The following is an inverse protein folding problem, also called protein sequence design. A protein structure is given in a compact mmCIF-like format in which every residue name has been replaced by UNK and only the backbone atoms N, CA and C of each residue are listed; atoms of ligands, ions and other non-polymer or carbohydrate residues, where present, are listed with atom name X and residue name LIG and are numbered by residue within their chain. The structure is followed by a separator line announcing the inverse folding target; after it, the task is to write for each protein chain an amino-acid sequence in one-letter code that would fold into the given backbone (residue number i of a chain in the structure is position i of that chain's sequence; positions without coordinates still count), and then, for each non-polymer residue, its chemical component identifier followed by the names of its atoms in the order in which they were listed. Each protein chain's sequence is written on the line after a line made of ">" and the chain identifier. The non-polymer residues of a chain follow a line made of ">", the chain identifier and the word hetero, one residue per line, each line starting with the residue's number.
data_IF_550281710763
#
_entry.id   IF_550281710763
#
_cell.length_a   1.000
_cell.length_b   1.000
_cell.length_c   1.000
_cell.angle_alpha   90.00
_cell.angle_beta   90.00
_cell.angle_gamma   90.00
#
_symmetry.space_group_name_H-M   'P 1'
#
loop_
_entity.id
_entity.type
_entity.pdbx_description
1 polymer ?
#
# COMPACT_ATOMS: atom_id res chain seq x y z
N UNK A 1 -63.71 -51.70 22.29
CA UNK A 1 -64.23 -50.53 22.98
C UNK A 1 -63.85 -49.54 23.65
N UNK A 2 -63.43 -48.31 24.04
CA UNK A 2 -63.47 -46.80 23.87
C UNK A 2 -63.22 -46.40 22.18
N UNK A 3 -63.95 -46.25 21.59
CA UNK A 3 -64.74 -45.11 20.89
C UNK A 3 -63.74 -43.49 20.68
N UNK A 4 -64.07 -43.48 18.94
CA UNK A 4 -63.33 -42.70 18.14
C UNK A 4 -63.89 -41.23 18.83
N UNK A 5 -63.12 -40.12 17.96
CA UNK A 5 -63.44 -38.77 18.62
C UNK A 5 -62.06 -37.86 17.91
N UNK A 6 -62.22 -37.91 16.42
CA UNK A 6 -61.19 -36.56 15.72
C UNK A 6 -62.00 -35.53 15.79
N UNK A 7 -61.26 -34.05 15.93
CA UNK A 7 -61.66 -32.81 15.06
C UNK A 7 -60.23 -32.03 15.05
N UNK A 8 -60.40 -32.07 13.98
CA UNK A 8 -59.66 -30.37 13.14
C UNK A 8 -58.53 -29.92 13.62
N UNK A 9 -57.67 -30.20 12.91
CA UNK A 9 -55.88 -29.70 11.95
C UNK A 9 -56.78 -27.72 11.91
N UNK A 10 -56.76 -26.29 12.36
CA UNK A 10 -56.67 -25.32 11.92
C UNK A 10 -56.27 -24.70 10.34
N UNK A 11 -56.87 -24.29 10.25
CA UNK A 11 -56.36 -23.65 8.89
C UNK A 11 -55.19 -22.74 8.73
N UNK A 12 -54.67 -22.39 7.89
CA UNK A 12 -53.54 -21.13 7.32
C UNK A 12 -54.92 -20.22 7.03
N UNK A 13 -54.37 -19.00 8.00
CA UNK A 13 -54.87 -17.83 7.48
C UNK A 13 -53.91 -17.07 7.65
N UNK A 14 -53.86 -16.34 6.42
CA UNK A 14 -52.61 -15.61 5.57
C UNK A 14 -52.99 -13.89 5.96
N UNK A 15 -52.28 -13.45 6.91
CA UNK A 15 -52.16 -12.14 7.44
C UNK A 15 -52.45 -11.21 6.28
N UNK A 16 -53.71 -10.59 6.01
CA UNK A 16 -53.79 -9.43 5.24
C UNK A 16 -52.78 -8.35 4.93
N UNK A 17 -51.98 -7.74 4.85
CA UNK A 17 -51.21 -6.56 4.38
C UNK A 17 -51.95 -5.63 4.50
N UNK A 18 -52.70 -5.22 5.21
CA UNK A 18 -52.99 -3.14 5.30
C UNK A 18 -51.66 -2.48 5.17
N UNK A 19 -51.35 -1.72 4.28
CA UNK A 19 -50.30 -0.31 4.01
C UNK A 19 -51.32 0.77 5.03
N UNK A 20 -50.00 0.17 5.84
CA UNK A 20 -50.27 2.01 6.95
C UNK A 20 -49.19 2.44 6.39
N UNK A 21 -48.80 3.77 5.76
CA UNK A 21 -48.01 4.58 5.37
C UNK A 21 -47.82 5.69 6.48
N UNK A 22 -46.21 5.15 7.02
CA UNK A 22 -45.31 6.00 7.76
C UNK A 22 -44.48 6.89 6.66
N UNK A 23 -44.32 7.85 7.20
CA UNK A 23 -43.59 9.24 6.28
C UNK A 23 -42.12 9.01 7.13
N UNK A 24 -41.39 9.38 6.05
CA UNK A 24 -39.85 9.52 6.38
C UNK A 24 -39.80 11.16 6.97
N UNK A 25 -38.39 11.55 7.74
CA UNK A 25 -38.19 12.82 7.52
C UNK A 25 -37.72 13.40 6.57
N UNK A 26 -37.79 14.70 6.17
CA UNK A 26 -37.24 15.44 5.31
C UNK A 26 -35.50 15.49 5.55
N UNK A 27 -34.81 15.18 4.19
CA UNK A 27 -33.64 15.48 4.61
C UNK A 27 -33.37 16.09 2.86
N UNK A 28 -33.00 17.68 3.44
CA UNK A 28 -32.63 18.51 2.28
C UNK A 28 -31.76 18.05 1.06
N UNK A 29 -32.06 17.73 -0.46
CA UNK A 29 -31.73 18.24 -1.28
C UNK A 29 -30.24 19.24 -1.61
N UNK A 30 -28.73 18.76 -1.70
CA UNK A 30 -27.90 19.84 -2.03
C UNK A 30 -27.91 19.04 -3.50
N UNK A 31 -27.93 19.81 -4.20
CA UNK A 31 -27.55 19.14 -5.87
C UNK A 31 -25.61 19.63 -6.24
N UNK A 32 -25.68 18.45 -6.64
CA UNK A 32 -23.79 18.79 -6.82
C UNK A 32 -24.48 19.88 -8.03
N UNK A 33 -23.66 20.81 -8.46
CA UNK A 33 -22.89 20.88 -9.89
C UNK A 33 -21.89 20.01 -10.85
N UNK A 34 -22.30 19.97 -12.08
CA UNK A 34 -21.75 18.95 -13.04
C UNK A 34 -19.70 19.65 -13.41
N UNK A 35 -19.67 18.95 -13.85
CA UNK A 35 -18.18 19.46 -14.88
C UNK A 35 -16.93 20.84 -14.64
N UNK A 36 -15.83 19.92 -13.88
CA UNK A 36 -14.79 20.61 -14.38
C UNK A 36 -14.28 20.23 -15.68
N UNK A 37 -14.89 21.30 -16.67
CA UNK A 37 -14.11 21.65 -17.95
C UNK A 37 -12.86 22.63 -18.13
N UNK A 38 -12.04 21.87 -18.60
CA UNK A 38 -10.65 22.69 -18.76
C UNK A 38 -11.16 23.74 -19.57
N UNK A 39 -11.20 24.75 -18.95
CA UNK A 39 -10.94 26.35 -19.99
C UNK A 39 -9.51 27.46 -19.56
N UNK A 40 -8.50 27.55 -20.48
CA UNK A 40 -7.68 28.30 -20.97
C UNK A 40 -8.24 29.86 -20.07
N UNK A 41 -6.89 30.26 -19.72
CA UNK A 41 -6.97 31.91 -19.11
C UNK A 41 -7.06 32.52 -20.41
N UNK A 42 -8.16 33.86 -20.09
CA UNK A 42 -8.52 35.29 -20.66
C UNK A 42 -9.31 35.99 -19.87
N UNK A 43 -9.33 37.18 -19.33
CA UNK A 43 -10.21 38.10 -18.77
C UNK A 43 -10.33 38.06 -17.37
N UNK A 44 -9.99 38.88 -16.50
CA UNK A 44 -10.45 39.42 -15.27
C UNK A 44 -9.26 41.30 -15.94
N UNK A 45 -10.18 42.03 -16.44
CA UNK A 45 -9.66 43.43 -16.18
C UNK A 45 -11.36 43.45 -15.38
N UNK A 46 -11.28 44.18 -14.60
CA UNK A 46 -12.31 45.09 -13.49
C UNK A 46 -12.65 44.62 -12.28
N UNK A 47 -12.59 46.01 -11.02
CA UNK A 47 -12.48 45.69 -9.78
C UNK A 47 -11.37 45.84 -9.21
N UNK A 48 -10.32 46.64 -9.31
CA UNK A 48 -9.83 47.15 -8.08
C UNK A 48 -9.05 48.40 -8.02
N UNK A 49 -10.27 49.50 -8.03
CA UNK A 49 -9.16 50.69 -7.12
C UNK A 49 -10.15 50.75 -5.74
N UNK A 50 -9.44 51.22 -4.82
CA UNK A 50 -9.66 51.59 -3.93
C UNK A 50 -9.51 51.00 -2.88
N UNK A 51 -8.68 50.83 -2.21
CA UNK A 51 -8.24 50.92 -0.56
C UNK A 51 -6.63 50.73 -0.42
N UNK A 52 -5.94 52.23 -0.30
CA UNK A 52 -4.39 52.16 -0.13
C UNK A 52 -4.12 51.10 1.23
N UNK A 53 -3.21 50.23 1.11
CA UNK A 53 -2.01 50.07 2.57
C UNK A 53 -1.14 49.04 2.33
N UNK A 54 -0.06 49.47 2.37
CA UNK A 54 1.48 48.89 2.17
C UNK A 54 1.60 47.58 2.26
N UNK A 55 1.79 46.20 1.51
CA UNK A 55 2.35 45.28 1.99
C UNK A 55 3.45 45.22 0.54
N UNK A 56 4.96 45.19 0.53
CA UNK A 56 5.72 44.75 -0.41
C UNK A 56 5.43 42.92 -1.21
N UNK A 57 4.67 42.78 -1.92
CA UNK A 57 5.12 41.51 -2.20
C UNK A 57 6.23 41.68 -3.41
N UNK A 58 6.88 40.59 -3.35
CA UNK A 58 8.25 40.70 -4.53
C UNK A 58 7.35 39.89 -5.59
N UNK A 59 8.23 40.59 -6.66
CA UNK A 59 7.65 40.19 -8.23
C UNK A 59 8.88 39.18 -8.38
N UNK A 60 8.85 38.03 -8.48
CA UNK A 60 9.36 36.92 -9.23
C UNK A 60 9.05 36.53 -10.41
N UNK A 61 9.48 37.69 -11.21
CA UNK A 61 9.53 37.43 -12.74
C UNK A 61 9.19 35.67 -13.29
N UNK A 62 8.49 35.42 -13.84
CA UNK A 62 8.29 34.20 -13.96
C UNK A 62 8.71 34.37 -15.54
N UNK A 63 9.76 34.59 -15.98
CA UNK A 63 10.41 34.60 -17.49
C UNK A 63 11.33 33.46 -17.13
N UNK A 64 11.00 32.41 -18.46
CA UNK A 64 11.41 31.11 -18.93
C UNK A 64 10.36 30.12 -18.93
N UNK A 65 9.28 29.83 -19.39
CA UNK A 65 8.87 28.79 -20.37
C UNK A 65 10.11 27.97 -20.98
N UNK A 66 11.09 27.20 -20.39
CA UNK A 66 12.02 26.35 -21.01
C UNK A 66 11.16 25.66 -22.00
N UNK A 67 10.95 25.66 -23.01
CA UNK A 67 10.65 24.57 -23.97
C UNK A 67 11.53 22.98 -23.86
N UNK A 68 10.68 22.17 -23.72
CA UNK A 68 11.44 20.72 -23.42
C UNK A 68 11.88 20.31 -25.18
N UNK A 69 12.88 21.11 -25.37
CA UNK A 69 13.84 20.27 -26.56
C UNK A 69 14.61 18.62 -25.55
N UNK A 70 13.77 17.97 -26.32
CA UNK A 70 14.08 16.75 -26.16
C UNK A 70 15.77 16.44 -27.08
N UNK A 71 16.66 17.01 -26.46
CA UNK A 71 17.78 16.84 -27.55
C UNK A 71 18.80 15.55 -26.55
N UNK A 72 18.56 14.44 -27.51
CA UNK A 72 19.26 13.30 -26.55
C UNK A 72 20.72 13.27 -27.05
N UNK A 73 21.26 14.26 -26.62
CA UNK A 73 22.99 14.18 -26.24
C UNK A 73 23.42 12.94 -25.36
N UNK A 74 23.75 12.01 -26.04
CA UNK A 74 24.11 10.38 -25.64
C UNK A 74 25.70 10.49 -25.57
N UNK A 75 25.79 11.30 -24.01
CA UNK A 75 26.60 11.62 -23.21
C UNK A 75 27.47 10.55 -22.48
N UNK A 76 28.06 9.28 -22.60
CA UNK A 76 28.21 7.76 -21.68
C UNK A 76 29.29 8.24 -21.00
N UNK A 77 28.79 8.98 -19.82
CA UNK A 77 30.09 8.78 -18.78
C UNK A 77 29.55 9.07 -17.46
N UNK A 78 28.35 8.74 -16.79
CA UNK A 78 28.55 8.58 -15.29
C UNK A 78 27.75 7.65 -14.89
N UNK A 79 28.64 6.52 -14.33
CA UNK A 79 28.49 5.27 -13.62
C UNK A 79 28.16 4.83 -12.66
N UNK A 80 26.95 4.59 -12.43
CA UNK A 80 25.86 3.76 -11.64
C UNK A 80 27.20 2.51 -11.04
N UNK A 81 27.67 2.42 -10.13
CA UNK A 81 28.62 0.94 -10.07
C UNK A 81 27.83 0.01 -9.43
N UNK A 82 28.12 -0.66 -10.93
CA UNK A 82 28.01 -2.05 -10.77
C UNK A 82 29.66 -2.52 -11.58
N UNK A 83 30.04 -3.65 -11.44
CA UNK A 83 31.73 -3.96 -11.90
C UNK A 83 31.76 -3.59 -12.87
N UNK A 84 32.91 -2.94 -13.62
CA UNK A 84 33.11 -2.69 -14.87
C UNK A 84 33.88 -3.90 -15.41
N UNK A 85 33.79 -4.50 -16.51
CA UNK A 85 34.45 -5.51 -17.67
C UNK A 85 34.27 -4.03 -18.97
N UNK A 86 35.16 -3.57 -19.63
CA UNK A 86 35.61 -3.40 -20.78
C UNK A 86 35.54 -3.91 -21.57
N UNK A 87 34.66 -3.87 -22.87
CA UNK A 87 34.36 -4.45 -23.78
C UNK A 87 33.53 -4.15 -24.70
N UNK A 88 33.75 -4.22 -26.27
CA UNK A 88 32.45 -3.33 -27.04
C UNK A 88 31.23 -3.97 -26.54
N UNK A 89 30.65 -2.65 -26.57
CA UNK A 89 28.70 -2.88 -26.69
C UNK A 89 27.81 -3.68 -27.43
N UNK A 90 27.92 -4.57 -27.85
CA UNK A 90 27.10 -5.22 -28.47
C UNK A 90 26.27 -5.52 -27.01
N UNK A 91 24.69 -4.70 -27.31
CA UNK A 91 24.00 -5.04 -26.01
C UNK A 91 23.70 -6.37 -26.15
N UNK A 92 24.59 -6.82 -24.63
CA UNK A 92 24.39 -8.26 -24.36
C UNK A 92 22.68 -8.73 -23.93
N UNK A 93 22.17 -9.45 -24.82
CA UNK A 93 20.69 -10.18 -24.23
C UNK A 93 21.00 -10.84 -23.05
N UNK A 94 19.69 -10.75 -21.90
CA UNK A 94 19.70 -11.12 -21.03
C UNK A 94 18.45 -12.36 -20.63
N UNK A 95 18.97 -13.28 -20.14
CA UNK A 95 18.05 -14.50 -19.69
C UNK A 95 17.53 -14.24 -18.05
N UNK A 96 16.59 -13.89 -17.26
CA UNK A 96 15.82 -14.10 -16.35
C UNK A 96 15.30 -15.03 -16.17
N UNK A 97 15.02 -16.10 -15.36
CA UNK A 97 14.38 -17.43 -15.42
C UNK A 97 13.75 -17.66 -16.61
N UNK A 98 12.24 -17.92 -17.29
CA UNK A 98 12.04 -18.21 -18.27
C UNK A 98 11.30 -16.85 -19.50
N UNK A 99 12.37 -16.17 -19.23
CA UNK A 99 12.33 -14.65 -19.96
C UNK A 99 13.68 -14.85 -20.62
N UNK A 100 13.68 -14.99 -22.16
CA UNK A 100 14.52 -15.13 -22.76
C UNK A 100 14.61 -13.97 -23.89
N UNK A 101 15.78 -13.47 -24.06
CA UNK A 101 15.97 -12.26 -25.17
C UNK A 101 15.43 -11.16 -24.47
N UNK A 102 15.66 -10.94 -23.17
CA UNK A 102 15.40 -9.60 -23.21
C UNK A 102 16.88 -8.30 -22.74
N UNK A 103 16.09 -7.12 -22.84
CA UNK A 103 17.38 -6.13 -22.53
C UNK A 103 16.91 -4.71 -21.62
N UNK A 104 17.61 -4.92 -20.65
CA UNK A 104 17.31 -3.71 -19.69
C UNK A 104 17.59 -2.42 -20.29
N UNK A 105 16.64 -1.42 -20.60
CA UNK A 105 16.23 -0.50 -20.93
C UNK A 105 16.68 0.44 -19.99
N UNK A 106 17.78 1.50 -20.29
CA UNK A 106 17.93 2.71 -19.24
C UNK A 106 17.58 3.73 -19.81
N UNK A 107 16.83 4.70 -18.70
CA UNK A 107 16.45 5.82 -19.34
C UNK A 107 17.22 7.27 -18.56
N UNK A 108 17.17 8.28 -18.88
CA UNK A 108 18.03 9.46 -18.34
C UNK A 108 18.01 10.16 -17.00
N UNK A 109 16.46 9.96 -16.66
CA UNK A 109 16.10 10.16 -14.86
C UNK A 109 16.47 8.81 -13.95
N UNK A 110 17.13 8.88 -13.28
CA UNK A 110 17.62 7.72 -12.75
C UNK A 110 17.02 7.69 -11.07
N UNK A 111 17.41 6.87 -10.53
CA UNK A 111 16.80 6.89 -9.16
C UNK A 111 17.78 8.27 -8.27
N UNK A 112 18.57 8.43 -8.50
CA UNK A 112 19.27 9.93 -7.32
C UNK A 112 18.71 11.16 -7.97
N UNK A 113 18.05 11.20 -9.19
CA UNK A 113 17.49 12.40 -9.93
C UNK A 113 16.05 12.17 -9.06
N UNK A 114 15.40 10.86 -8.93
CA UNK A 114 13.96 11.01 -8.80
C UNK A 114 13.69 11.40 -6.82
N UNK A 115 14.90 10.71 -6.09
CA UNK A 115 15.24 11.09 -4.90
C UNK A 115 15.52 12.22 -4.46
N UNK A 116 16.28 12.98 -5.27
CA UNK A 116 16.79 14.28 -5.36
C UNK A 116 15.18 15.74 -5.44
N UNK A 117 14.46 15.09 -6.32
CA UNK A 117 13.20 15.78 -6.54
C UNK A 117 12.07 15.39 -5.94
N UNK A 118 12.01 14.15 -4.71
CA UNK A 118 11.29 14.27 -4.08
C UNK A 118 11.49 14.44 -2.61
N UNK A 119 12.87 14.89 -2.17
CA UNK A 119 13.59 15.19 -1.28
C UNK A 119 13.34 13.85 -0.10
N UNK A 120 14.01 12.66 -0.88
CA UNK A 120 13.23 11.07 -0.02
C UNK A 120 14.02 10.40 -0.65
N UNK A 121 14.74 9.25 0.26
CA UNK A 121 15.00 8.13 -0.40
C UNK A 121 13.95 7.03 -0.29
N UNK A 122 13.69 6.40 -1.34
CA UNK A 122 12.62 5.28 -1.65
C UNK A 122 13.32 4.26 -1.25
N UNK A 123 12.26 3.52 -0.40
CA UNK A 123 12.09 2.02 0.52
C UNK A 123 11.19 1.41 0.72
N UNK A 124 11.58 -0.17 1.02
CA UNK A 124 10.50 -0.85 1.46
C UNK A 124 10.01 -1.00 3.25
N UNK A 125 9.47 -0.97 3.58
CA UNK A 125 8.82 -0.84 4.99
C UNK A 125 7.74 -2.53 4.66
N UNK A 126 8.24 -3.52 4.82
CA UNK A 126 7.62 -5.11 5.24
C UNK A 126 7.16 -5.22 6.58
N UNK A 127 5.68 -4.72 6.68
CA UNK A 127 4.92 -5.05 8.34
C UNK A 127 4.43 -6.39 7.70
N UNK A 128 5.45 -7.75 8.43
CA UNK A 128 4.72 -8.57 8.96
C UNK A 128 4.37 -9.01 10.14
N UNK A 129 2.95 -10.20 10.31
CA UNK A 129 2.27 -10.72 11.06
C UNK A 129 1.29 -11.40 11.08
N UNK A 130 0.55 -12.00 11.97
CA UNK A 130 -0.64 -12.70 11.91
C UNK A 130 -1.69 -12.03 12.17
N UNK A 131 -2.48 -12.24 11.17
CA UNK A 131 -3.97 -11.43 11.08
C UNK A 131 -4.56 -11.01 12.01
N UNK A 132 -4.97 -10.22 12.15
CA UNK A 132 -5.47 -9.42 13.06
C UNK A 132 -4.29 -8.97 14.07
N UNK A 133 -3.10 -8.88 13.79
CA UNK A 133 -2.04 -7.91 14.67
C UNK A 133 -1.83 -6.68 14.75
N UNK A 134 -2.73 -5.97 13.46
CA UNK A 134 -2.77 -4.62 13.74
C UNK A 134 -2.07 -4.20 12.22
N UNK A 135 -1.43 -4.50 11.14
CA UNK A 135 -0.69 -4.40 10.34
C UNK A 135 -1.14 -3.41 9.23
N UNK A 136 -2.04 -3.15 9.11
CA UNK A 136 -3.00 -2.10 8.07
C UNK A 136 -2.94 -1.01 9.07
N UNK A 137 -3.82 -1.36 10.57
CA UNK A 137 -3.23 -0.10 11.03
C UNK A 137 -2.22 0.87 11.27
N UNK A 138 -1.56 0.34 11.44
CA UNK A 138 0.28 0.99 11.68
C UNK A 138 0.45 0.96 10.30
N UNK A 139 0.79 0.76 9.26
CA UNK A 139 0.77 0.79 8.05
C UNK A 139 -0.15 2.34 7.44
N UNK A 140 -1.21 1.91 7.54
CA UNK A 140 -2.67 3.58 7.75
C UNK A 140 -1.68 4.42 8.78
N UNK A 141 -1.49 4.73 9.52
CA UNK A 141 -1.32 5.17 10.73
C UNK A 141 0.32 6.38 10.00
N UNK A 142 1.05 5.29 10.05
CA UNK A 142 2.40 5.50 9.04
C UNK A 142 2.60 6.33 7.62
N UNK A 143 1.53 5.92 6.91
CA UNK A 143 1.27 6.65 5.93
C UNK A 143 0.70 8.21 6.06
N UNK A 144 -0.12 8.80 6.77
CA UNK A 144 -0.63 9.89 7.11
C UNK A 144 0.24 10.53 7.81
N UNK A 145 1.32 9.94 8.65
CA UNK A 145 2.07 10.59 9.25
C UNK A 145 3.35 11.08 8.31
N UNK A 146 3.78 10.48 7.07
CA UNK A 146 4.38 10.65 6.46
C UNK A 146 4.01 11.42 5.34
N UNK A 147 2.79 11.36 5.10
CA UNK A 147 2.55 12.70 4.52
C UNK A 147 1.90 13.82 5.09
N UNK A 148 1.69 14.17 6.31
CA UNK A 148 1.93 15.29 6.96
C UNK A 148 3.35 15.98 7.18
N UNK A 149 4.10 15.35 6.75
CA UNK A 149 5.43 15.70 6.67
C UNK A 149 6.29 15.71 5.21
N UNK A 150 5.40 15.76 4.48
CA UNK A 150 5.49 16.03 3.16
C UNK A 150 6.31 14.64 2.12
N UNK A 151 6.35 13.75 2.84
CA UNK A 151 6.89 12.24 2.11
C UNK A 151 5.85 11.54 1.64
N UNK A 152 6.32 11.26 0.07
CA UNK A 152 5.51 9.94 -0.72
C UNK A 152 5.46 9.09 -0.52
N UNK A 153 4.69 8.06 0.03
CA UNK A 153 4.52 6.86 0.57
C UNK A 153 3.40 5.92 0.06
N UNK A 154 3.27 4.88 -0.56
CA UNK A 154 2.20 4.25 -1.17
C UNK A 154 2.09 2.80 -0.01
N UNK A 155 0.77 2.15 0.40
CA UNK A 155 0.45 1.12 0.53
C UNK A 155 0.24 -0.36 -0.07
N UNK A 156 0.68 -1.64 0.14
CA UNK A 156 0.71 -2.63 -0.76
C UNK A 156 0.19 -3.44 0.26
N UNK A 157 -1.30 -3.19 0.35
CA UNK A 157 -2.11 -4.30 1.71
C UNK A 157 -2.86 -5.37 0.59
N UNK A 158 -1.98 -6.45 1.55
CA UNK A 158 -2.64 -7.93 0.90
C UNK A 158 -3.40 -8.23 0.74
N UNK A 159 -4.74 -7.61 1.10
CA UNK A 159 -6.43 -7.62 0.39
C UNK A 159 -6.47 -6.75 -0.45
N UNK A 160 -5.88 -5.95 -0.42
CA UNK A 160 -6.45 -4.93 -1.82
C UNK A 160 -5.51 -5.16 -3.13
N UNK A 161 -4.19 -5.84 -2.93
CA UNK A 161 -3.48 -6.43 -4.15
C UNK A 161 -4.06 -7.50 -4.81
N UNK A 162 -4.91 -7.51 -3.71
CA UNK A 162 -5.88 -9.10 -4.58
C UNK A 162 -7.32 -9.11 -5.47
N UNK A 163 -7.43 -7.64 -5.08
CA UNK A 163 -8.78 -7.49 -6.02
C UNK A 163 -8.18 -7.06 -7.29
N UNK A 164 -7.12 -7.04 -7.45
CA UNK A 164 -6.22 -6.47 -9.03
C UNK A 164 -4.97 -7.59 -9.57
N UNK A 165 -4.08 -6.99 -9.07
CA UNK A 165 -2.63 -7.55 -9.64
C UNK A 165 -2.77 -9.34 -8.97
N UNK A 166 -3.29 -9.75 -8.36
CA UNK A 166 -3.08 -10.63 -7.42
C UNK A 166 -4.87 -12.20 -7.13
N UNK A 167 -5.71 -11.07 -8.33
CA UNK A 167 -6.71 -12.10 -7.94
C UNK A 167 -6.72 -13.31 -8.69
N UNK A 168 -5.89 -13.82 -9.22
CA UNK A 168 -5.66 -15.09 -10.05
C UNK A 168 -4.80 -15.68 -8.91
N UNK A 169 -4.83 -15.82 -7.81
CA UNK A 169 -3.90 -16.39 -6.74
C UNK A 169 -4.90 -16.55 -5.40
N UNK A 170 -4.93 -18.18 -5.15
CA UNK A 170 -5.33 -18.39 -4.24
C UNK A 170 -5.04 -18.52 -2.80
N UNK A 171 -5.04 -19.16 -1.86
CA UNK A 171 -4.43 -19.31 -0.30
C UNK A 171 -3.77 -20.72 -0.38
N UNK A 172 -3.10 -21.48 -0.81
CA UNK A 172 -2.23 -22.70 -1.19
C UNK A 172 -1.09 -21.59 -1.18
N UNK A 173 0.04 -22.36 -0.21
CA UNK A 173 1.06 -22.31 -0.13
C UNK A 173 2.19 -21.93 -1.61
N UNK A 174 1.69 -21.93 -2.21
CA UNK A 174 2.51 -22.16 -4.13
C UNK A 174 1.79 -20.71 -4.17
N UNK A 175 0.52 -20.53 -4.11
CA UNK A 175 -0.38 -18.61 -4.29
C UNK A 175 0.23 -18.15 -3.34
N UNK A 176 0.72 -18.16 -2.06
CA UNK A 176 1.12 -17.46 -1.01
C UNK A 176 2.42 -16.71 -1.18
N UNK A 177 3.19 -18.13 -1.80
CA UNK A 177 4.65 -17.69 -2.31
C UNK A 177 4.94 -16.89 -3.62
N UNK A 178 4.06 -17.09 -4.87
CA UNK A 178 3.92 -16.17 -6.20
C UNK A 178 3.63 -14.61 -5.95
N UNK A 179 2.18 -14.20 -4.41
CA UNK A 179 1.41 -13.51 -4.32
C UNK A 179 2.79 -12.66 -3.49
N UNK A 180 3.71 -13.33 -2.67
CA UNK A 180 4.69 -12.32 -1.90
C UNK A 180 5.73 -11.95 -3.11
N UNK A 181 6.21 -12.78 -3.36
CA UNK A 181 7.39 -12.27 -4.89
C UNK A 181 6.67 -11.36 -5.61
N UNK A 182 5.67 -11.35 -6.15
CA UNK A 182 5.20 -10.29 -7.05
C UNK A 182 4.68 -9.05 -6.53
N UNK A 183 4.60 -9.14 -4.86
CA UNK A 183 4.79 -8.02 -4.50
C UNK A 183 6.19 -7.33 -3.91
N UNK A 184 6.79 -8.14 -3.52
CA UNK A 184 7.92 -8.06 -3.65
C UNK A 184 9.16 -7.08 -4.58
N UNK A 185 8.51 -7.53 -6.04
CA UNK A 185 9.17 -6.72 -7.66
C UNK A 185 7.87 -5.72 -7.07
N UNK A 186 7.06 -5.53 -6.79
CA UNK A 186 6.04 -4.18 -7.23
C UNK A 186 6.78 -3.15 -5.65
N UNK A 187 7.17 -3.35 -5.06
CA UNK A 187 7.95 -2.30 -3.67
C UNK A 187 9.00 -2.43 -4.08
N UNK A 188 10.39 -3.26 -5.35
CA UNK A 188 10.94 -2.57 -5.13
C UNK A 188 11.26 -1.55 -6.45
N UNK A 189 9.91 -1.69 -7.78
CA UNK A 189 9.85 -0.80 -7.98
C UNK A 189 9.17 0.30 -7.44
N UNK A 190 8.84 0.34 -6.31
CA UNK A 190 7.92 1.80 -5.93
C UNK A 190 9.47 2.65 -4.84
N UNK A 191 9.80 1.65 -4.56
CA UNK A 191 11.58 1.75 -3.67
C UNK A 191 12.39 2.38 -4.76
N UNK A 192 12.59 1.63 -6.31
CA UNK A 192 13.62 2.49 -7.23
C UNK A 192 12.80 3.60 -7.78
N UNK A 193 11.81 3.74 -7.81
CA UNK A 193 10.65 5.28 -8.18
C UNK A 193 11.25 6.34 -6.93
N UNK A 194 11.71 5.85 -5.70
CA UNK A 194 11.86 7.14 -4.71
C UNK A 194 10.88 7.06 -3.63
N UNK A 195 9.73 6.53 -3.97
CA UNK A 195 8.54 6.43 -2.69
C UNK A 195 8.60 5.10 -1.58
N UNK A 196 8.45 5.87 -0.54
CA UNK A 196 8.09 5.23 0.40
C UNK A 196 7.55 4.13 0.85
N UNK A 197 7.37 2.59 -0.13
CA UNK A 197 6.88 1.70 -0.37
C UNK A 197 6.48 1.03 1.24
N UNK A 198 5.13 0.93 1.88
CA UNK A 198 4.74 -0.02 2.89
C UNK A 198 4.20 -1.10 2.67
N UNK A 199 4.08 -2.15 2.77
CA UNK A 199 3.93 -3.54 2.16
C UNK A 199 3.39 -4.09 3.64
N UNK A 200 1.88 -4.34 3.58
CA UNK A 200 1.60 -4.54 4.85
C UNK A 200 0.37 -6.23 4.27
N UNK A 201 1.13 -7.28 4.84
CA UNK A 201 0.79 -8.67 4.55
C UNK A 201 1.31 -9.68 5.64
N UNK A 202 0.60 -10.79 5.37
CA UNK A 202 1.11 -12.29 6.58
C UNK A 202 1.70 -11.97 6.36
N UNK A 203 2.49 -12.30 5.01
CA UNK A 203 4.09 -13.16 4.26
C UNK A 203 4.79 -13.68 5.44
N UNK A 204 3.91 -15.17 5.90
CA UNK A 204 4.06 -15.65 6.95
C UNK A 204 5.69 -16.79 6.74
N UNK A 205 5.92 -17.19 5.58
CA UNK A 205 6.67 -17.98 5.50
C UNK A 205 8.44 -17.18 5.08
N UNK A 206 9.27 -17.26 6.19
CA UNK A 206 10.63 -16.32 6.20
C UNK A 206 11.12 -16.58 4.83
N UNK A 207 11.56 -17.90 3.99
CA UNK A 207 12.35 -17.95 2.92
C UNK A 207 11.31 -16.73 1.42
N UNK A 208 10.13 -16.86 1.88
CA UNK A 208 9.54 -15.68 0.71
C UNK A 208 9.91 -14.33 1.01
N UNK A 209 9.70 -14.06 2.57
CA UNK A 209 10.49 -12.69 2.91
C UNK A 209 12.07 -12.42 2.76
N UNK A 210 12.70 -13.57 2.81
CA UNK A 210 14.13 -13.08 2.69
C UNK A 210 14.36 -13.10 0.99
N UNK A 211 13.27 -14.05 0.28
CA UNK A 211 13.88 -13.43 -1.26
C UNK A 211 13.22 -12.38 -1.31
N UNK A 212 11.89 -11.45 -0.55
CA UNK A 212 11.95 -10.12 -1.26
C UNK A 212 13.50 -9.49 -0.80
N UNK A 213 13.26 -9.42 0.26
CA UNK A 213 14.99 -8.75 0.62
C UNK A 213 15.74 -8.86 0.02
N UNK A 214 16.44 -9.96 -0.66
CA UNK A 214 17.62 -10.34 -1.27
C UNK A 214 17.17 -9.38 -2.44
N UNK A 215 16.29 -9.06 -3.42
CA UNK A 215 15.98 -8.29 -4.83
C UNK A 215 16.51 -6.71 -4.50
N UNK A 216 16.38 -6.55 -3.09
CA UNK A 216 16.54 -4.69 -3.16
C UNK A 216 18.03 -5.04 -2.73
N UNK A 217 19.03 -3.36 -2.62
CA UNK A 217 19.95 -2.90 -1.72
C UNK A 217 19.98 -3.32 -0.29
N UNK A 218 21.20 -3.49 -0.26
CA UNK A 218 21.41 -3.45 1.78
C UNK A 218 20.55 -2.27 2.38
N UNK A 219 19.79 -2.58 3.43
CA UNK A 219 19.56 -1.51 4.39
C UNK A 219 17.83 -0.87 3.81
N UNK A 220 17.90 -0.81 2.22
CA UNK A 220 16.62 -0.44 1.54
C UNK A 220 15.14 -1.50 1.45
N UNK A 221 15.45 -2.80 2.50
CA UNK A 221 14.06 -3.36 3.14
C UNK A 221 14.31 -3.69 4.46
N UNK A 222 13.16 -2.47 5.18
CA UNK A 222 12.80 -2.83 6.63
C UNK A 222 12.11 -3.93 7.21
N UNK A 223 12.35 -5.07 7.50
CA UNK A 223 11.14 -5.87 8.23
C UNK A 223 10.52 -5.66 9.31
N UNK A 224 9.49 -4.97 9.61
CA UNK A 224 9.01 -4.64 10.53
C UNK A 224 8.03 -5.79 11.22
N UNK A 225 8.07 -6.43 11.97
CA UNK A 225 7.55 -7.69 12.81
C UNK A 225 6.74 -7.43 13.73
N UNK A 226 5.36 -7.76 13.66
CA UNK A 226 3.70 -7.26 14.58
C UNK A 226 4.18 -8.48 15.48
N UNK A 227 4.36 -8.40 16.41
CA UNK A 227 4.86 -9.34 17.41
C UNK A 227 3.75 -9.48 18.56
N UNK A 228 2.53 -9.88 17.82
CA UNK A 228 1.19 -9.84 18.85
C UNK A 228 0.55 -11.53 18.80
N UNK A 229 0.77 -12.23 19.89
CA UNK A 229 0.51 -13.31 20.22
C UNK A 229 -0.79 -14.15 19.30
N UNK A 230 -1.19 -15.26 18.87
CA UNK A 230 -1.91 -15.81 18.51
C UNK A 230 -3.92 -15.67 18.72
N UNK A 231 -3.51 -15.79 20.90
CA UNK A 231 -4.61 -15.55 21.35
C UNK A 231 -5.13 -13.97 21.52
N UNK A 232 -4.46 -12.99 21.63
CA UNK A 232 -4.78 -11.87 21.29
C UNK A 232 -5.17 -11.20 19.39
N UNK A 233 -4.50 -11.98 19.03
CA UNK A 233 -5.17 -11.82 17.31
C UNK A 233 -6.83 -13.09 17.00
N UNK A 234 -7.05 -13.97 17.79
CA UNK A 234 -8.46 -14.72 17.51
C UNK A 234 -9.45 -13.65 18.85
N UNK A 235 -8.94 -13.45 20.15
CA UNK A 235 -9.88 -12.82 20.75
C UNK A 235 -9.76 -11.09 19.52
N UNK A 236 -9.61 -10.45 19.32
CA UNK A 236 -9.96 -9.62 18.40
C UNK A 236 -11.02 -9.77 17.17
N UNK A 237 -10.74 -10.61 16.28
CA UNK A 237 -11.21 -11.16 15.67
C UNK A 237 -11.63 -10.13 14.27
N UNK A 238 -11.33 -9.06 14.36
CA UNK A 238 -12.06 -7.85 13.51
C UNK A 238 -13.04 -8.56 11.46
N UNK A 239 -12.53 -9.67 11.36
CA UNK A 239 -12.86 -10.24 10.05
C UNK A 239 -14.10 -11.06 10.17
N UNK A 240 -14.12 -11.69 11.47
CA UNK A 240 -14.65 -13.63 11.79
C UNK A 240 -13.94 -14.54 11.42
N UNK A 241 -12.59 -14.34 10.92
CA UNK A 241 -11.64 -15.08 10.04
C UNK A 241 -11.38 -16.52 11.31
N UNK A 242 -10.85 -16.17 11.97
CA UNK A 242 -10.54 -16.86 13.09
C UNK A 242 -11.96 -17.76 13.52
N UNK A 243 -13.15 -17.43 13.90
CA UNK A 243 -14.07 -18.04 13.92
C UNK A 243 -14.78 -19.23 13.14
N UNK A 244 -14.09 -18.75 11.78
CA UNK A 244 -14.16 -19.47 10.24
C UNK A 244 -13.92 -20.52 10.14
N UNK A 245 -12.45 -20.45 10.43
CA UNK A 245 -11.19 -21.35 10.24
C UNK A 245 -11.04 -22.46 11.55
N UNK A 246 -11.39 -22.09 12.75
CA UNK A 246 -11.73 -22.96 13.85
C UNK A 246 -13.03 -23.83 13.72
N UNK A 247 -13.85 -23.34 12.93
CA UNK A 247 -15.48 -24.24 12.83
C UNK A 247 -14.94 -24.91 11.34
N UNK A 248 -13.39 -25.11 10.95
CA UNK A 248 -13.13 -25.61 9.46
C UNK A 248 -13.60 -25.09 8.27
N UNK A 249 -14.44 -23.82 8.11
CA UNK A 249 -14.52 -23.27 6.96
C UNK A 249 -14.13 -22.68 5.96
N UNK A 250 -12.54 -22.57 6.53
CA UNK A 250 -11.65 -21.93 5.84
C UNK A 250 -10.56 -22.90 6.22
N UNK A 251 -9.42 -23.33 5.09
CA UNK A 251 -8.46 -24.62 5.74
C UNK A 251 -7.34 -23.49 5.17
N UNK A 252 -5.61 -23.84 5.65
CA UNK A 252 -4.79 -23.67 5.42
C UNK A 252 -4.64 -21.97 6.51
N UNK A 253 -5.48 -21.91 6.99
CA UNK A 253 -5.43 -19.93 7.53
C UNK A 253 -4.29 -19.82 8.60
N UNK A 254 -3.42 -19.21 8.36
CA UNK A 254 -2.34 -18.71 8.96
C UNK A 254 -2.24 -18.62 10.38
N UNK A 255 -1.38 -19.30 11.55
CA UNK A 255 -1.78 -19.11 12.69
C UNK A 255 -2.77 -20.52 13.07
N UNK A 256 -3.67 -20.81 12.53
CA UNK A 256 -4.21 -22.07 12.84
C UNK A 256 -4.00 -23.74 12.59
N UNK A 257 -4.12 -23.92 10.94
CA UNK A 257 -3.91 -25.07 9.98
C UNK A 257 -2.71 -24.94 8.87
N UNK A 258 -1.98 -23.10 8.87
CA UNK A 258 -1.04 -22.98 8.28
C UNK A 258 -0.15 -22.40 8.94
N UNK A 259 1.58 -22.71 9.25
CA UNK A 259 2.36 -22.19 10.36
C UNK A 259 2.59 -20.24 9.76
N UNK A 260 3.20 -19.73 10.74
CA UNK A 260 3.84 -18.35 10.96
C UNK A 260 5.13 -18.32 11.47
N UNK A 261 5.85 -18.13 10.41
CA UNK A 261 7.20 -18.26 10.66
C UNK A 261 7.88 -16.70 11.09
N UNK A 262 8.29 -16.79 12.60
CA UNK A 262 8.46 -15.51 12.93
C UNK A 262 10.00 -15.10 12.45
N UNK A 263 10.10 -13.73 12.24
CA UNK A 263 11.52 -13.10 11.64
C UNK A 263 12.30 -13.64 12.46
N UNK A 264 13.62 -14.22 12.00
CA UNK A 264 14.89 -14.13 13.13
C UNK A 264 15.65 -12.55 13.16
N UNK A 265 15.95 -12.30 12.08
CA UNK A 265 16.49 -10.55 12.33
C UNK A 265 15.89 -9.49 11.66
N UNK A 266 14.53 -9.02 12.16
CA UNK A 266 13.88 -8.21 11.48
C UNK A 266 14.57 -6.81 12.54
N UNK A 267 14.73 -5.49 11.47
CA UNK A 267 14.88 -3.93 11.62
C UNK A 267 14.44 -3.59 13.02
N UNK A 268 12.88 -4.15 13.18
CA UNK A 268 11.95 -3.49 13.94
C UNK A 268 10.76 -4.49 14.61
N UNK A 269 10.74 -4.60 16.23
CA UNK A 269 9.65 -5.16 16.64
C UNK A 269 8.72 -4.53 16.98
N UNK A 270 7.90 -4.56 16.65
CA UNK A 270 6.76 -3.75 17.30
C UNK A 270 5.55 -5.00 18.22
N UNK A 271 5.43 -4.51 19.40
CA UNK A 271 4.84 -5.41 20.30
C UNK A 271 3.31 -4.31 21.02
N UNK A 272 2.33 -5.68 20.98
CA UNK A 272 1.24 -5.01 21.54
C UNK A 272 0.93 -4.66 22.70
N UNK A 273 1.79 -4.23 23.54
CA UNK A 273 1.54 -3.71 24.93
C UNK A 273 0.59 -2.57 25.50
N UNK A 274 -0.38 -2.46 24.82
CA UNK A 274 -1.48 -1.29 25.26
C UNK A 274 -1.79 -0.09 24.33
N UNK A 275 -0.18 0.02 23.47
CA UNK A 275 0.52 1.27 22.77
C UNK A 275 -0.55 1.42 21.38
N UNK A 276 -0.52 2.63 21.03
CA UNK A 276 -2.10 2.92 19.76
C UNK A 276 -1.19 2.84 18.50
N UNK A 277 -1.73 2.28 17.61
CA UNK A 277 -1.33 2.39 15.80
C UNK A 277 0.09 3.58 15.74
N UNK A 278 -0.56 4.84 16.39
CA UNK A 278 0.41 6.23 15.71
C UNK A 278 1.74 6.05 16.43
N UNK A 279 1.59 5.06 18.09
CA UNK A 279 2.77 5.33 18.39
C UNK A 279 3.82 3.98 17.69
N UNK A 280 3.34 2.98 17.54
CA UNK A 280 3.88 1.84 16.33
C UNK A 280 4.43 3.01 15.11
N UNK A 281 3.92 3.80 14.59
CA UNK A 281 3.99 4.16 13.51
C UNK A 281 5.24 5.10 13.65
N UNK A 282 5.01 5.92 14.87
CA UNK A 282 6.25 6.84 15.11
C UNK A 282 7.73 5.84 15.03
N UNK A 283 7.51 4.50 15.77
CA UNK A 283 8.96 3.88 15.85
C UNK A 283 9.43 3.63 14.71
N UNK A 284 8.79 3.36 13.58
CA UNK A 284 9.14 3.19 12.16
C UNK A 284 9.52 4.44 11.82
N UNK A 285 8.77 5.38 12.20
CA UNK A 285 9.64 7.00 11.44
C UNK A 285 10.60 7.20 11.93
N UNK A 286 10.81 6.91 13.10
CA UNK A 286 12.11 7.06 13.78
C UNK A 286 13.31 6.46 13.66
N UNK A 287 12.70 5.05 13.29
CA UNK A 287 14.38 4.44 12.36
C UNK A 287 14.01 4.77 10.72
N UNK A 288 13.32 5.67 10.04
CA UNK A 288 13.55 5.85 8.92
C UNK A 288 14.41 7.42 8.53
N UNK A 289 14.38 8.52 9.89
CA UNK A 289 14.69 9.13 10.12
C UNK A 289 16.37 8.93 10.18
N UNK A 290 16.38 8.36 11.60
CA UNK A 290 17.80 7.71 11.80
C UNK A 290 18.85 6.97 10.49
N UNK A 291 18.19 6.61 9.34
CA UNK A 291 18.52 6.05 8.56
C UNK A 291 18.50 6.55 7.33
N UNK A 292 18.34 8.00 7.68
CA UNK A 292 18.04 8.79 6.28
C UNK A 292 17.56 8.83 5.30
N UNK A 293 16.06 8.10 5.36
CA UNK A 293 15.23 8.08 3.94
C UNK A 293 14.58 9.01 4.05
N UNK A 294 14.44 10.06 4.94
CA UNK A 294 13.57 11.19 4.82
C UNK A 294 14.27 12.46 4.47
N UNK A 295 15.26 12.11 3.87
CA UNK A 295 16.31 13.21 3.09
C UNK A 295 17.11 12.85 1.65
N UNK A 296 17.11 13.66 0.65
CA UNK A 296 17.99 12.96 -0.07
C UNK A 296 19.21 13.23 -0.03
#
# INVERSE_FOLDING_TARGET
>A
MVAIGGISLPRFVAPSLHRQSFSPPAIGFARFPDRIRLRSTVALLDEVEKTGSRAAIVNRKVDGLVKSDCETDFDATLSNGHARNSGKNLGVLSTVGNSTNIKWHECSVGKIERQSLLEQKGCVIWITGLSGSGKSCVACALNQILYKMGKLAYILDGDNVRHGLNRDLGFKAEDRAENIRRIGEVAKLFADAGVICIASLISPYRRDRDACRAILPDGYFIEVFMDVSLEVCEARDAKGLYKLARAGKIKGFTGIDDPYEVPLNCEIVLKNNGGSPCEMAEKVLSYLEQKGFLQA
#
